data_IF_854508404554
#
_entry.id   IF_854508404554
#
_cell.length_a   1.000
_cell.length_b   1.000
_cell.length_c   1.000
_cell.angle_alpha   90.00
_cell.angle_beta   90.00
_cell.angle_gamma   90.00
#
_symmetry.space_group_name_H-M   'P 1'
#
loop_
_entity.id
_entity.type
_entity.pdbx_description
1 polymer ?
#
# COMPACT_ATOMS: atom_id res chain seq x y z
N UNK A 1 -36.72 -24.07 26.29
CA UNK A 1 -36.57 -23.92 24.96
C UNK A 1 -35.59 -22.81 24.69
N UNK A 2 -34.37 -23.29 25.06
CA UNK A 2 -32.95 -22.04 24.59
C UNK A 2 -33.41 -21.58 23.34
N UNK A 3 -33.77 -20.18 23.13
CA UNK A 3 -33.77 -19.44 21.63
C UNK A 3 -32.41 -19.49 21.18
N UNK A 4 -32.48 -20.03 19.93
CA UNK A 4 -31.37 -19.85 19.24
C UNK A 4 -31.61 -18.57 18.56
N UNK A 5 -30.62 -17.71 18.84
CA UNK A 5 -30.86 -16.60 18.68
C UNK A 5 -29.81 -16.86 17.27
N UNK A 6 -29.69 -16.73 16.16
CA UNK A 6 -29.49 -16.82 15.32
C UNK A 6 -28.37 -15.85 14.86
N UNK A 7 -27.36 -15.94 15.00
CA UNK A 7 -26.02 -14.66 14.82
C UNK A 7 -25.90 -13.96 13.99
N UNK A 8 -26.28 -12.67 14.26
CA UNK A 8 -26.73 -12.03 13.19
C UNK A 8 -24.73 -12.17 12.21
N UNK A 9 -25.24 -12.11 10.93
CA UNK A 9 -23.48 -12.24 10.29
C UNK A 9 -23.38 -10.47 10.26
N UNK A 10 -22.30 -10.09 10.98
CA UNK A 10 -21.37 -8.93 10.83
C UNK A 10 -21.26 -8.58 9.75
N UNK A 11 -21.66 -7.24 9.47
CA UNK A 11 -21.25 -6.82 8.37
C UNK A 11 -19.53 -6.84 8.06
N UNK A 12 -19.59 -7.30 6.86
CA UNK A 12 -17.77 -7.62 6.58
C UNK A 12 -17.36 -6.10 6.47
N UNK A 13 -16.25 -5.78 7.35
CA UNK A 13 -15.18 -4.65 7.27
C UNK A 13 -14.86 -4.70 5.92
N UNK A 14 -14.69 -3.14 5.38
CA UNK A 14 -13.96 -2.59 4.66
C UNK A 14 -12.16 -3.06 4.80
N UNK A 15 -11.80 -3.65 3.57
CA UNK A 15 -10.39 -3.89 3.20
C UNK A 15 -9.73 -3.26 2.91
N UNK A 16 -7.96 -2.67 3.43
CA UNK A 16 -7.72 -1.75 3.08
C UNK A 16 -7.32 -2.01 1.67
N UNK A 17 -7.10 -1.19 0.57
CA UNK A 17 -6.75 -1.78 -0.69
C UNK A 17 -4.64 -1.55 -1.24
N UNK A 18 -4.61 -2.56 -0.53
CA UNK A 18 -3.21 -3.09 -0.64
C UNK A 18 -3.12 -3.87 -1.26
N UNK A 19 -1.93 -4.18 -2.52
CA UNK A 19 -0.59 -5.26 -2.68
C UNK A 19 -0.34 -6.46 -1.99
N UNK A 20 0.70 -7.08 -2.20
CA UNK A 20 1.47 -8.18 -1.18
C UNK A 20 2.16 -7.30 -0.63
N UNK A 21 3.11 -6.43 -0.93
CA UNK A 21 4.03 -5.88 -0.76
C UNK A 21 3.70 -4.41 0.26
N UNK A 22 2.57 -3.62 -0.38
CA UNK A 22 2.20 -2.55 -0.12
C UNK A 22 1.10 -2.06 -0.74
N UNK A 23 1.11 -0.18 -0.42
CA UNK A 23 0.12 0.45 -0.93
C UNK A 23 0.01 1.14 -2.24
N UNK A 24 1.21 1.32 -2.79
CA UNK A 24 1.05 1.51 -4.11
C UNK A 24 2.34 0.46 -4.64
N UNK A 25 1.89 -0.16 -5.53
CA UNK A 25 2.87 -1.60 -6.49
C UNK A 25 2.56 -1.00 -7.60
N UNK A 26 3.66 -1.24 -8.65
CA UNK A 26 4.00 -1.63 -10.23
C UNK A 26 4.68 -2.60 -10.77
N UNK A 27 4.40 -3.68 -10.83
CA UNK A 27 4.63 -4.61 -11.47
C UNK A 27 5.23 -4.54 -13.08
N UNK A 28 6.31 -4.89 -13.46
CA UNK A 28 6.52 -5.07 -14.50
C UNK A 28 6.76 -6.35 -15.07
N UNK A 29 6.31 -6.65 -16.52
CA UNK A 29 6.06 -8.07 -17.45
C UNK A 29 6.14 -7.57 -18.01
N UNK A 30 6.46 -9.37 -18.80
CA UNK A 30 6.17 -8.96 -20.41
C UNK A 30 7.28 -9.53 -21.26
N UNK A 31 8.44 -8.87 -20.61
CA UNK A 31 9.68 -8.53 -21.05
C UNK A 31 10.69 -10.13 -20.56
N UNK A 32 12.12 -9.68 -20.76
CA UNK A 32 13.04 -10.14 -20.28
C UNK A 32 13.70 -10.19 -18.50
N UNK A 33 13.10 -10.87 -17.42
CA UNK A 33 13.92 -10.16 -16.02
C UNK A 33 15.07 -9.42 -16.12
N UNK A 34 16.31 -9.45 -16.84
CA UNK A 34 17.66 -8.50 -17.33
C UNK A 34 16.63 -7.17 -17.80
N UNK A 35 16.04 -7.38 -18.52
CA UNK A 35 15.38 -5.89 -19.29
C UNK A 35 14.56 -5.05 -18.49
N UNK A 36 13.56 -5.88 -17.52
CA UNK A 36 13.32 -5.23 -16.33
C UNK A 36 13.84 -5.15 -15.12
N UNK A 37 14.56 -5.51 -14.70
CA UNK A 37 15.88 -5.11 -13.78
C UNK A 37 16.41 -4.10 -14.81
N UNK A 38 17.25 -3.52 -15.76
CA UNK A 38 17.80 -2.69 -16.36
C UNK A 38 16.89 -1.24 -16.30
N UNK A 39 15.87 -1.59 -16.94
CA UNK A 39 14.61 -0.09 -16.34
C UNK A 39 14.44 0.12 -15.46
N UNK A 40 14.44 -0.42 -14.29
CA UNK A 40 13.44 0.01 -12.90
C UNK A 40 14.59 -0.07 -12.21
N UNK A 41 16.39 -0.32 -12.46
CA UNK A 41 17.44 0.70 -11.77
C UNK A 41 17.41 2.01 -12.74
N UNK A 42 16.94 2.00 -13.49
CA UNK A 42 17.28 3.55 -14.11
C UNK A 42 15.83 4.37 -13.49
N UNK A 43 14.52 3.83 -13.25
CA UNK A 43 13.36 4.39 -12.57
C UNK A 43 14.38 4.55 -11.21
N UNK A 44 14.77 3.95 -10.43
CA UNK A 44 14.96 4.06 -9.17
C UNK A 44 16.14 5.67 -9.49
N UNK A 45 17.10 5.63 -10.07
CA UNK A 45 18.25 6.44 -10.19
C UNK A 45 17.41 7.59 -10.23
N UNK A 46 16.57 7.77 -10.95
CA UNK A 46 15.98 9.53 -11.19
C UNK A 46 14.87 9.59 -10.45
N UNK A 47 13.94 8.97 -9.35
CA UNK A 47 13.08 9.04 -8.57
C UNK A 47 13.57 8.54 -7.02
N UNK A 48 14.69 8.14 -6.97
CA UNK A 48 14.84 8.11 -5.13
C UNK A 48 15.34 9.29 -4.20
N UNK A 49 15.26 10.33 -5.40
CA UNK A 49 15.22 11.67 -4.56
C UNK A 49 14.03 12.33 -3.84
N UNK A 50 13.17 11.56 -4.63
CA UNK A 50 11.47 12.47 -4.94
C UNK A 50 10.89 10.85 -3.57
N UNK A 51 11.55 9.36 -3.57
CA UNK A 51 10.61 9.02 -3.26
C UNK A 51 11.41 7.87 -2.37
N UNK A 52 10.61 7.32 -1.32
CA UNK A 52 11.41 5.75 -0.24
C UNK A 52 10.75 4.58 -1.71
N UNK A 53 11.50 4.26 -2.34
CA UNK A 53 11.47 3.05 -2.99
C UNK A 53 11.99 1.39 -2.57
N UNK A 54 11.30 0.41 -3.44
CA UNK A 54 11.98 -1.02 -3.16
C UNK A 54 11.62 -1.24 -4.26
N UNK A 55 12.96 -2.62 -4.71
CA UNK A 55 12.56 -2.92 -5.94
C UNK A 55 12.73 -4.55 -5.37
N UNK A 56 11.67 -5.50 -5.90
CA UNK A 56 11.17 -6.93 -5.48
C UNK A 56 11.44 -7.57 -6.93
N UNK A 57 12.36 -8.36 -6.99
CA UNK A 57 13.12 -9.36 -7.93
C UNK A 57 13.05 -10.65 -6.86
N UNK A 58 13.66 -11.64 -7.73
CA UNK A 58 13.68 -13.01 -7.97
C UNK A 58 15.33 -13.60 -8.01
N UNK A 59 16.55 -13.63 -6.79
CA UNK A 59 17.79 -14.38 -7.52
C UNK A 59 17.42 -15.91 -7.42
N UNK A 60 17.19 -16.26 -9.31
CA UNK A 60 17.17 -17.78 -9.52
C UNK A 60 18.68 -18.12 -8.81
N UNK A 61 20.16 -17.62 -9.11
CA UNK A 61 21.20 -18.23 -9.41
C UNK A 61 21.44 -18.45 -8.24
N UNK A 62 21.43 -17.92 -6.96
CA UNK A 62 21.67 -18.14 -5.82
C UNK A 62 20.75 -19.57 -4.70
N UNK A 63 19.45 -19.12 -5.20
CA UNK A 63 18.74 -20.45 -5.17
C UNK A 63 18.68 -21.80 -5.15
N UNK A 64 19.09 -21.65 -6.74
CA UNK A 64 19.22 -22.61 -8.03
C UNK A 64 20.45 -23.16 -6.80
N UNK A 65 21.74 -22.71 -6.59
CA UNK A 65 22.90 -22.87 -5.65
C UNK A 65 23.00 -23.52 -4.43
N UNK A 66 21.98 -23.11 -3.54
CA UNK A 66 21.40 -23.39 -2.05
C UNK A 66 20.83 -24.54 -2.12
N UNK A 67 19.92 -25.04 -3.24
CA UNK A 67 18.86 -26.22 -3.64
C UNK A 67 20.03 -27.10 -3.99
N UNK A 68 20.67 -27.39 -5.27
CA UNK A 68 21.62 -28.09 -5.46
C UNK A 68 22.27 -28.81 -4.67
N UNK A 69 22.94 -28.17 -3.34
CA UNK A 69 23.68 -28.82 -2.72
C UNK A 69 25.34 -27.69 -3.05
N UNK A 70 25.28 -27.19 -4.04
CA UNK A 70 26.47 -26.71 -4.84
C UNK A 70 26.79 -25.14 -4.25
N UNK A 71 25.89 -24.76 -3.40
CA UNK A 71 26.10 -23.43 -2.41
C UNK A 71 27.35 -23.33 -1.27
N UNK A 72 27.50 -22.65 -1.36
CA UNK A 72 28.48 -22.05 0.31
C UNK A 72 28.35 -22.98 0.99
N UNK A 73 28.91 -23.70 1.36
CA UNK A 73 29.02 -25.34 2.57
C UNK A 73 28.81 -24.64 3.83
N UNK A 74 29.53 -22.68 4.26
CA UNK A 74 29.19 -22.25 5.10
C UNK A 74 28.16 -21.27 5.15
N UNK A 75 27.12 -21.39 4.19
CA UNK A 75 25.87 -20.82 4.07
C UNK A 75 25.60 -21.11 5.70
N UNK A 76 24.77 -20.50 6.47
CA UNK A 76 24.20 -21.19 7.49
C UNK A 76 22.46 -20.92 7.16
N UNK A 77 22.24 -20.71 5.77
CA UNK A 77 20.75 -20.90 5.39
C UNK A 77 20.36 -22.07 4.85
N UNK A 78 21.34 -23.38 5.11
CA UNK A 78 20.91 -24.50 5.31
C UNK A 78 20.44 -25.17 6.18
N UNK A 79 20.22 -24.18 7.32
CA UNK A 79 19.33 -24.57 8.62
C UNK A 79 18.44 -23.96 8.77
N UNK A 80 16.99 -24.35 9.16
CA UNK A 80 15.84 -24.06 8.10
C UNK A 80 15.38 -22.87 9.71
N UNK A 81 15.72 -22.76 11.07
CA UNK A 81 15.27 -21.98 12.13
C UNK A 81 16.74 -20.84 12.03
N UNK A 82 17.63 -20.67 11.45
CA UNK A 82 18.55 -19.23 11.52
C UNK A 82 18.53 -18.50 10.66
N UNK A 83 18.56 -17.33 11.31
CA UNK A 83 18.18 -16.25 10.95
C UNK A 83 20.06 -15.37 10.73
N UNK A 84 20.80 -14.96 9.66
CA UNK A 84 21.65 -14.34 9.58
C UNK A 84 21.92 -12.60 9.54
N UNK A 85 22.54 -11.88 10.22
CA UNK A 85 22.48 -10.35 10.18
C UNK A 85 23.98 -9.86 10.10
N UNK A 86 24.52 -9.78 8.87
CA UNK A 86 25.82 -8.91 8.44
C UNK A 86 25.49 -7.52 8.20
N UNK A 87 26.18 -7.18 8.89
CA UNK A 87 27.03 -5.50 8.96
C UNK A 87 27.99 -5.69 7.80
N UNK A 88 27.58 -4.68 6.92
CA UNK A 88 28.58 -4.38 6.07
C UNK A 88 28.91 -2.83 5.73
N UNK A 89 29.00 -2.61 7.02
CA UNK A 89 29.41 -1.01 7.50
C UNK A 89 28.84 -0.11 6.46
N UNK A 90 27.85 -0.22 5.17
CA UNK A 90 27.24 0.97 4.49
C UNK A 90 25.95 0.64 4.53
N UNK A 91 25.67 -1.07 4.51
CA UNK A 91 24.42 -1.80 4.87
C UNK A 91 23.85 -3.37 5.25
N UNK A 92 23.29 -3.25 6.10
CA UNK A 92 23.08 -4.56 6.97
C UNK A 92 22.19 -5.40 5.88
N UNK A 93 22.42 -6.56 6.15
CA UNK A 93 22.06 -7.88 5.27
C UNK A 93 21.50 -9.06 6.24
N UNK A 94 19.87 -9.16 6.06
CA UNK A 94 19.48 -10.10 6.59
C UNK A 94 19.10 -11.19 5.43
N UNK A 95 19.37 -12.57 5.92
CA UNK A 95 19.29 -13.62 5.23
C UNK A 95 18.17 -14.34 6.43
N UNK A 96 17.16 -14.88 5.84
CA UNK A 96 16.06 -16.04 6.20
C UNK A 96 15.75 -16.66 5.86
N UNK A 97 15.15 -17.61 5.86
CA UNK A 97 14.30 -18.62 5.15
C UNK A 97 13.29 -18.35 4.83
N UNK A 98 12.55 -18.23 3.22
CA UNK A 98 11.29 -18.18 3.27
C UNK A 98 9.84 -18.36 4.04
N UNK A 99 10.57 -19.68 4.11
CA UNK A 99 9.02 -20.66 5.18
C UNK A 99 8.92 -20.30 6.59
N UNK A 100 9.85 -19.45 6.73
CA UNK A 100 9.49 -18.71 8.38
C UNK A 100 9.38 -17.17 8.07
N UNK A 101 8.94 -16.58 6.76
CA UNK A 101 8.41 -15.51 6.72
C UNK A 101 6.69 -15.04 6.60
N UNK A 102 5.88 -14.47 7.52
CA UNK A 102 5.23 -14.14 7.33
C UNK A 102 4.42 -13.24 6.35
N UNK A 103 3.43 -12.78 5.75
CA UNK A 103 3.34 -11.74 5.01
C UNK A 103 2.64 -10.62 5.50
N UNK A 104 2.38 -10.52 6.73
CA UNK A 104 2.60 -9.50 7.47
C UNK A 104 4.26 -8.86 7.81
N UNK A 105 5.00 -9.93 8.05
CA UNK A 105 6.05 -9.19 8.66
C UNK A 105 6.49 -9.04 7.41
N UNK A 106 6.91 -9.57 6.21
CA UNK A 106 7.12 -9.06 4.92
C UNK A 106 6.93 -7.27 4.90
N UNK A 107 5.75 -6.92 4.71
CA UNK A 107 4.80 -5.68 4.51
C UNK A 107 5.66 -4.72 5.75
N UNK A 108 5.85 -5.11 6.94
CA UNK A 108 6.88 -4.48 8.30
C UNK A 108 7.77 -4.00 7.33
N UNK A 109 8.93 -4.78 6.59
CA UNK A 109 9.77 -4.90 5.83
C UNK A 109 9.88 -2.99 4.97
N UNK A 110 8.55 -3.44 4.71
CA UNK A 110 8.55 -1.85 3.53
C UNK A 110 7.62 -1.36 3.62
N UNK A 111 7.25 -1.16 5.27
CA UNK A 111 5.88 -0.24 5.76
C UNK A 111 6.31 1.48 5.08
N UNK A 112 7.82 1.65 5.13
CA UNK A 112 8.10 3.09 5.21
C UNK A 112 8.28 3.13 3.82
N UNK A 113 8.17 2.38 2.50
CA UNK A 113 8.27 2.65 1.37
C UNK A 113 7.40 3.43 0.62
N UNK A 114 7.48 4.01 -0.27
CA UNK A 114 6.21 4.95 -1.04
C UNK A 114 6.16 4.25 -2.25
N UNK A 115 6.98 3.79 -3.28
CA UNK A 115 6.84 2.88 -4.07
C UNK A 115 7.28 1.76 -4.01
N UNK A 116 6.69 0.42 -4.29
CA UNK A 116 7.05 -0.72 -4.52
C UNK A 116 7.11 -1.55 -6.26
N UNK A 117 8.49 -1.41 -6.73
CA UNK A 117 8.73 -2.03 -8.09
C UNK A 117 9.01 -3.35 -7.70
N UNK A 118 7.94 -3.96 -8.73
CA UNK A 118 8.03 -5.27 -8.62
C UNK A 118 8.39 -6.38 -9.97
N UNK A 119 9.47 -6.91 -10.13
CA UNK A 119 9.54 -7.76 -11.58
C UNK A 119 8.23 -8.81 -11.56
N UNK A 120 7.06 -8.50 -12.16
CA UNK A 120 5.70 -9.27 -11.99
C UNK A 120 6.00 -10.20 -13.14
N UNK A 121 7.21 -10.94 -13.42
CA UNK A 121 7.57 -11.94 -14.20
C UNK A 121 7.37 -13.77 -12.93
N UNK A 122 7.87 -12.66 -11.66
CA UNK A 122 7.81 -13.75 -10.53
C UNK A 122 6.54 -13.62 -9.55
N UNK A 123 6.54 -12.06 -9.41
CA UNK A 123 5.81 -12.30 -8.48
C UNK A 123 4.06 -11.61 -8.74
N UNK A 124 3.33 -11.03 -7.47
CA UNK A 124 1.92 -10.98 -8.31
C UNK A 124 1.94 -9.28 -7.98
N UNK A 125 1.62 -8.39 -8.63
CA UNK A 125 1.49 -6.93 -8.42
C UNK A 125 -0.01 -6.48 -8.56
N UNK A 126 -0.26 -5.33 -7.86
CA UNK A 126 -1.97 -4.97 -7.74
C UNK A 126 -1.92 -3.85 -9.18
N UNK A 127 -1.34 -3.43 -9.93
CA UNK A 127 -0.89 -2.32 -10.78
C UNK A 127 -0.01 -3.01 -11.77
N UNK A 128 0.07 -2.80 -12.97
CA UNK A 128 0.91 -3.27 -13.80
C UNK A 128 1.60 -2.47 -15.11
N UNK A 129 3.22 -2.60 -15.25
CA UNK A 129 3.42 -2.17 -16.70
C UNK A 129 3.82 -3.30 -18.06
N UNK A 130 3.14 -3.39 -18.49
CA UNK A 130 3.13 -4.43 -19.67
C UNK A 130 3.82 -3.62 -20.89
N UNK A 131 5.05 -4.76 -20.94
CA UNK A 131 6.23 -4.67 -22.16
C UNK A 131 5.44 -5.66 -23.07
N UNK A 132 5.07 -4.74 -24.40
CA UNK A 132 5.00 -5.90 -25.42
C UNK A 132 6.40 -6.36 -26.21
N UNK A 133 6.94 -7.13 -26.10
CA UNK A 133 8.32 -7.52 -26.30
C UNK A 133 7.84 -9.04 -27.43
N UNK A 134 8.15 -8.51 -28.74
CA UNK A 134 7.99 -9.73 -29.54
C UNK A 134 8.92 -11.24 -29.75
N UNK A 135 10.12 -10.72 -28.81
CA UNK A 135 10.65 -12.20 -28.02
C UNK A 135 9.65 -13.42 -27.28
N UNK A 136 8.84 -12.30 -26.64
CA UNK A 136 8.07 -13.14 -25.09
C UNK A 136 6.80 -12.75 -24.96
N UNK A 137 6.38 -13.49 -25.96
CA UNK A 137 4.69 -13.13 -26.67
C UNK A 137 4.07 -13.37 -24.99
N UNK A 138 2.72 -12.63 -25.15
CA UNK A 138 1.96 -13.06 -23.86
C UNK A 138 0.63 -14.22 -23.83
N UNK A 139 0.77 -14.59 -24.82
CA UNK A 139 -0.52 -15.52 -25.22
C UNK A 139 -0.63 -16.64 -24.24
N UNK A 140 0.45 -17.33 -23.54
CA UNK A 140 0.40 -18.34 -22.54
C UNK A 140 0.38 -17.69 -21.48
N UNK A 141 0.44 -16.38 -20.95
CA UNK A 141 0.52 -15.48 -19.87
C UNK A 141 -0.50 -14.78 -19.22
N UNK A 142 -1.55 -14.77 -20.23
CA UNK A 142 -2.36 -13.47 -19.74
C UNK A 142 -2.76 -13.75 -18.65
N UNK A 143 -3.51 -14.76 -17.85
CA UNK A 143 -3.47 -14.47 -16.93
C UNK A 143 -2.83 -14.67 -15.58
N UNK A 144 -1.59 -13.64 -15.72
CA UNK A 144 -0.67 -13.00 -15.00
C UNK A 144 -0.99 -11.65 -15.15
N UNK A 145 -2.06 -10.96 -16.15
CA UNK A 145 -2.21 -9.36 -15.91
C UNK A 145 -3.50 -9.46 -14.58
N UNK A 146 -2.97 -8.35 -14.62
CA UNK A 146 -3.99 -7.73 -13.28
C UNK A 146 -4.36 -6.47 -13.62
N UNK A 147 -4.23 -5.60 -12.91
CA UNK A 147 -4.70 -4.29 -13.58
C UNK A 147 -3.35 -2.85 -14.29
N UNK A 148 -3.54 -3.37 -15.69
CA UNK A 148 -2.30 -2.98 -16.31
C UNK A 148 -2.97 -1.30 -16.70
N UNK A 149 -2.15 -0.24 -16.64
CA UNK A 149 -1.77 1.00 -16.37
C UNK A 149 -1.08 1.56 -17.58
N UNK A 150 -0.23 1.03 -17.62
CA UNK A 150 0.79 1.46 -19.21
C UNK A 150 1.54 0.22 -19.94
N UNK A 151 1.20 0.53 -20.67
CA UNK A 151 2.04 -0.16 -21.98
C UNK A 151 2.94 0.61 -22.64
N UNK A 152 4.23 -0.90 -22.65
CA UNK A 152 5.69 0.11 -23.30
C UNK A 152 5.84 -0.68 -24.26
N UNK A 153 6.18 -0.17 -25.97
CA UNK A 153 6.10 -1.25 -26.67
C UNK A 153 7.90 -1.28 -26.66
N UNK A 154 8.45 -2.80 -27.27
CA UNK A 154 9.96 -3.18 -27.25
C UNK A 154 10.41 -2.35 -28.70
N UNK A 155 11.45 -2.28 -28.89
CA UNK A 155 12.24 -2.15 -30.33
C UNK A 155 11.32 -3.35 -31.23
N UNK A 156 10.79 -2.67 -32.73
CA UNK A 156 10.00 -3.16 -33.12
C UNK A 156 8.89 -3.90 -33.11
N UNK A 157 8.63 -2.99 -32.15
CA UNK A 157 7.09 -3.43 -32.09
C UNK A 157 6.33 -1.92 -31.80
N UNK A 158 5.08 -2.23 -33.04
CA UNK A 158 4.42 -0.99 -33.60
C UNK A 158 2.97 -0.90 -32.68
N UNK A 159 1.93 -1.98 -32.19
CA UNK A 159 1.07 -2.18 -31.79
C UNK A 159 1.44 -3.34 -30.64
N UNK A 160 -0.29 -2.93 -29.66
CA UNK A 160 -0.79 -3.55 -28.90
C UNK A 160 -1.27 -5.34 -29.17
N UNK A 161 -1.02 -6.48 -29.39
CA UNK A 161 -1.34 -7.78 -29.35
C UNK A 161 -3.09 -7.92 -29.52
N UNK A 162 -3.57 -8.89 -30.53
CA UNK A 162 -4.84 -8.95 -30.47
C UNK A 162 -5.35 -9.86 -28.82
N UNK A 163 -4.55 -10.53 -28.38
CA UNK A 163 -4.91 -11.29 -27.47
C UNK A 163 -4.70 -10.94 -25.71
N UNK A 164 -3.89 -9.44 -26.47
CA UNK A 164 -4.03 -8.54 -25.08
C UNK A 164 -5.35 -7.41 -25.01
N UNK A 165 -5.77 -7.18 -26.39
CA UNK A 165 -6.73 -5.79 -26.39
C UNK A 165 -8.14 -7.07 -26.23
N UNK A 166 -8.04 -8.38 -25.97
CA UNK A 166 -9.23 -9.28 -26.04
C UNK A 166 -9.13 -9.56 -24.20
N UNK A 167 -8.33 -9.03 -23.67
CA UNK A 167 -7.86 -9.38 -22.45
C UNK A 167 -8.13 -8.23 -21.52
N UNK A 168 -7.56 -7.51 -21.59
CA UNK A 168 -7.59 -6.13 -21.06
C UNK A 168 -8.65 -5.38 -21.81
N UNK A 169 -10.19 -4.84 -21.12
CA UNK A 169 -11.20 -4.74 -21.46
C UNK A 169 -11.37 -3.00 -21.97
N UNK A 170 -10.19 -2.03 -20.95
CA UNK A 170 -9.78 -0.88 -21.04
C UNK A 170 -8.52 -0.57 -22.18
N UNK A 171 -8.26 -1.67 -22.49
CA UNK A 171 -6.91 -1.23 -23.12
C UNK A 171 -6.93 -0.04 -24.07
N UNK A 172 -7.79 0.80 -24.40
CA UNK A 172 -7.81 1.80 -25.43
C UNK A 172 -7.44 3.15 -24.97
N UNK A 173 -7.96 3.45 -23.34
CA UNK A 173 -7.97 4.03 -22.52
C UNK A 173 -6.28 4.14 -21.76
N UNK A 174 -5.89 3.19 -22.12
CA UNK A 174 -3.99 3.35 -21.42
C UNK A 174 -3.08 3.42 -22.05
N UNK A 175 -2.60 4.68 -21.90
CA UNK A 175 -1.17 5.05 -22.23
C UNK A 175 -0.43 3.82 -23.19
N UNK A 176 0.39 3.89 -24.35
CA UNK A 176 1.24 3.32 -24.44
C UNK A 176 2.50 4.25 -25.24
N UNK A 177 3.80 3.77 -24.32
CA UNK A 177 5.26 4.49 -25.04
C UNK A 177 5.80 3.80 -25.55
N UNK A 178 7.47 4.03 -25.94
CA UNK A 178 8.09 3.35 -26.47
C UNK A 178 9.41 2.76 -24.94
N UNK A 179 9.58 1.52 -24.83
CA UNK A 179 10.93 1.23 -23.66
C UNK A 179 11.79 2.18 -23.65
N UNK A 180 12.73 3.18 -24.32
CA UNK A 180 13.26 4.23 -24.41
C UNK A 180 12.72 5.30 -24.20
N UNK A 181 11.50 5.80 -23.91
CA UNK A 181 10.44 7.47 -23.61
C UNK A 181 11.07 7.20 -22.54
N UNK A 182 12.28 7.09 -21.66
CA UNK A 182 12.23 7.67 -20.25
C UNK A 182 11.15 8.54 -19.64
N UNK A 183 11.64 9.93 -20.26
CA UNK A 183 11.32 10.82 -19.75
C UNK A 183 9.73 10.65 -19.44
N UNK A 184 8.98 9.80 -20.10
CA UNK A 184 7.55 9.96 -20.29
C UNK A 184 7.26 9.32 -19.66
N UNK A 185 7.96 8.06 -19.22
CA UNK A 185 7.35 6.99 -18.35
C UNK A 185 7.62 7.41 -16.63
N UNK A 186 8.80 8.30 -16.19
CA UNK A 186 8.89 8.86 -15.46
C UNK A 186 8.22 9.71 -14.55
N UNK A 187 7.30 10.36 -16.09
CA UNK A 187 6.18 11.13 -15.73
C UNK A 187 4.92 10.65 -15.25
N UNK A 188 4.85 9.62 -16.14
CA UNK A 188 3.73 8.41 -15.73
C UNK A 188 3.68 8.02 -14.35
N UNK A 189 4.41 7.19 -13.54
CA UNK A 189 5.02 7.20 -12.68
C UNK A 189 5.13 8.24 -11.67
N UNK A 190 5.56 9.45 -11.76
CA UNK A 190 4.88 10.75 -10.74
C UNK A 190 3.01 11.00 -10.75
N UNK A 191 2.62 10.68 -11.63
CA UNK A 191 1.43 11.21 -11.62
C UNK A 191 0.96 9.81 -11.47
N UNK A 192 0.76 8.59 -11.38
CA UNK A 192 0.84 7.62 -10.71
C UNK A 192 0.73 7.40 -9.34
N UNK A 193 2.00 8.08 -8.88
CA UNK A 193 1.75 8.30 -7.36
C UNK A 193 0.96 9.90 -6.73
N UNK A 194 0.95 10.25 -7.22
CA UNK A 194 0.10 11.53 -7.13
C UNK A 194 -1.29 10.61 -6.94
N UNK A 195 -1.93 10.15 -7.91
CA UNK A 195 -3.42 9.61 -8.05
C UNK A 195 -3.47 8.41 -6.99
N UNK A 196 -2.63 7.65 -6.34
CA UNK A 196 -2.73 7.02 -5.34
C UNK A 196 -2.20 7.10 -4.15
N UNK A 197 -1.82 8.20 -3.84
CA UNK A 197 -1.80 8.53 -2.42
C UNK A 197 -3.49 8.91 -2.01
N UNK A 198 -3.09 8.21 -0.31
CA UNK A 198 -4.19 8.43 0.28
C UNK A 198 -5.00 9.91 0.47
N UNK A 199 -6.19 9.92 0.48
CA UNK A 199 -6.52 11.33 1.04
C UNK A 199 -6.21 11.29 2.32
N UNK A 200 -5.63 12.55 2.50
CA UNK A 200 -5.57 12.76 4.24
C UNK A 200 -6.85 13.55 4.74
N UNK A 201 -7.28 12.98 6.00
CA UNK A 201 -8.36 13.13 6.41
C UNK A 201 -8.16 13.76 7.69
N UNK A 202 -8.82 14.84 8.76
CA UNK A 202 -8.73 14.76 10.10
C UNK A 202 -9.52 13.87 10.59
N UNK A 203 -8.88 13.54 12.04
CA UNK A 203 -9.77 12.67 13.26
C UNK A 203 -9.60 13.68 14.74
N UNK A 204 -10.63 14.50 14.97
CA UNK A 204 -10.48 14.81 16.26
C UNK A 204 -11.42 14.01 17.42
N UNK A 205 -10.49 13.53 18.04
CA UNK A 205 -10.84 12.61 19.31
C UNK A 205 -11.30 12.95 20.25
N UNK A 206 -12.56 13.14 20.40
CA UNK A 206 -13.16 14.07 20.86
C UNK A 206 -14.19 12.80 22.52
N UNK A 207 -13.78 12.34 22.20
CA UNK A 207 -14.59 10.70 23.04
C UNK A 207 -13.43 10.46 24.31
N UNK A 208 -13.78 10.78 25.62
CA UNK A 208 -12.77 10.18 27.17
C UNK A 208 -13.92 10.90 28.19
N UNK A 209 -14.08 9.93 28.89
CA UNK A 209 -14.21 10.07 30.06
C UNK A 209 -13.34 10.74 31.01
N UNK A 210 -13.52 12.54 31.13
CA UNK A 210 -12.63 13.38 31.78
C UNK A 210 -12.62 13.16 32.87
N UNK A 211 -11.80 12.05 34.02
CA UNK A 211 -12.17 11.51 34.85
C UNK A 211 -11.12 12.16 36.00
N UNK A 212 -10.25 13.27 35.45
CA UNK A 212 -9.25 13.59 35.66
C UNK A 212 -9.54 15.04 35.99
N UNK A 213 -10.59 15.69 35.24
CA UNK A 213 -11.25 17.26 35.40
C UNK A 213 -12.55 17.39 35.71
N UNK A 214 -13.33 16.35 35.68
CA UNK A 214 -14.87 16.40 35.83
C UNK A 214 -15.71 17.00 35.15
N UNK A 215 -14.96 17.82 33.74
CA UNK A 215 -15.59 18.47 32.69
C UNK A 215 -15.46 18.18 31.39
N UNK A 216 -16.29 17.93 30.17
CA UNK A 216 -15.64 17.56 29.58
C UNK A 216 -14.62 18.49 28.29
N UNK A 217 -13.77 18.11 28.30
CA UNK A 217 -12.60 18.58 27.80
C UNK A 217 -12.78 19.39 26.13
N UNK A 218 -13.79 18.40 25.47
CA UNK A 218 -14.32 18.97 23.99
C UNK A 218 -15.14 20.52 23.66
N UNK A 219 -15.62 20.76 25.08
CA UNK A 219 -16.61 21.43 25.38
C UNK A 219 -16.25 22.97 26.20
N UNK A 220 -15.03 23.11 26.76
CA UNK A 220 -13.90 23.71 26.97
C UNK A 220 -13.76 24.96 26.07
N UNK A 221 -14.26 26.21 26.42
CA UNK A 221 -13.61 27.16 25.39
C UNK A 221 -13.00 27.69 25.47
N UNK A 222 -11.77 28.30 24.29
CA UNK A 222 -10.53 28.57 24.29
C UNK A 222 -10.59 29.35 22.90
N UNK A 223 -10.17 30.75 23.20
CA UNK A 223 -10.43 31.80 21.72
C UNK A 223 -12.09 32.10 21.08
N UNK A 224 -13.00 32.63 21.90
CA UNK A 224 -14.66 32.21 21.93
C UNK A 224 -14.93 30.93 21.09
N UNK A 225 -13.84 29.96 20.87
CA UNK A 225 -14.54 28.87 20.16
C UNK A 225 -14.97 27.61 21.41
N UNK A 226 -15.50 26.64 20.91
CA UNK A 226 -14.93 25.01 21.62
C UNK A 226 -13.38 24.49 21.74
N UNK A 227 -12.84 23.82 21.70
CA UNK A 227 -11.73 23.39 21.76
C UNK A 227 -11.91 22.09 21.12
N UNK A 228 -13.30 21.70 20.28
CA UNK A 228 -13.36 20.71 19.42
C UNK A 228 -13.37 21.59 18.14
N UNK A 229 -14.05 22.87 18.01
CA UNK A 229 -14.55 23.75 16.75
C UNK A 229 -13.09 24.05 16.51
N UNK A 230 -12.08 24.80 17.43
CA UNK A 230 -10.89 25.43 16.91
C UNK A 230 -10.15 24.38 16.06
N UNK A 231 -9.96 23.19 16.55
CA UNK A 231 -9.41 22.18 16.23
C UNK A 231 -9.83 21.42 14.66
N UNK A 232 -10.97 21.43 14.68
CA UNK A 232 -11.93 21.48 13.80
C UNK A 232 -11.51 22.15 12.49
N UNK A 233 -11.27 23.38 12.64
CA UNK A 233 -10.76 24.33 11.46
C UNK A 233 -9.43 24.50 11.09
N UNK A 234 -8.84 24.18 12.17
CA UNK A 234 -7.37 24.22 11.93
C UNK A 234 -7.09 22.87 11.20
N UNK A 235 -7.52 21.91 11.10
CA UNK A 235 -7.73 20.83 10.57
C UNK A 235 -8.22 20.75 8.59
N UNK A 236 -9.31 21.60 8.59
CA UNK A 236 -9.78 21.35 7.64
C UNK A 236 -8.98 22.34 6.59
N UNK A 237 -7.84 23.32 7.28
CA UNK A 237 -6.75 23.79 6.06
C UNK A 237 -5.86 22.60 5.53
N UNK A 238 -5.61 21.46 6.25
CA UNK A 238 -4.91 20.50 5.90
C UNK A 238 -5.85 19.06 5.09
N UNK A 239 -6.49 18.77 5.77
CA UNK A 239 -7.34 17.69 5.15
C UNK A 239 -8.61 17.86 4.36
N UNK A 240 -8.77 17.06 3.63
CA UNK A 240 -9.84 16.51 2.90
C UNK A 240 -11.44 17.00 3.49
N UNK A 241 -11.26 16.15 4.91
CA UNK A 241 -12.61 15.51 5.31
C UNK A 241 -12.02 16.16 6.90
N UNK A 242 -13.08 16.52 7.74
CA UNK A 242 -12.70 16.83 9.12
C UNK A 242 -13.57 15.79 10.22
N UNK A 243 -13.62 14.19 10.89
CA UNK A 243 -14.11 13.49 11.60
C UNK A 243 -13.93 13.96 12.91
N UNK A 244 -15.00 13.82 13.48
CA UNK A 244 -14.70 13.81 15.18
C UNK A 244 -15.12 12.73 15.53
N UNK A 245 -14.19 12.00 16.46
CA UNK A 245 -14.83 10.88 17.00
C UNK A 245 -15.23 10.76 18.38
N UNK A 246 -16.22 10.29 18.38
CA UNK A 246 -16.95 9.82 19.84
C UNK A 246 -17.68 8.85 20.17
N UNK A 247 -18.08 8.87 21.73
CA UNK A 247 -19.17 7.53 21.61
C UNK A 247 -20.71 7.74 21.88
N UNK A 248 -21.53 6.73 21.55
CA UNK A 248 -22.61 6.82 21.54
C UNK A 248 -23.95 7.91 22.25
N UNK A 249 -23.15 8.14 23.74
CA UNK A 249 -23.51 9.19 24.69
C UNK A 249 -23.68 10.43 24.08
N UNK A 250 -22.41 10.99 23.23
CA UNK A 250 -21.68 12.14 23.09
C UNK A 250 -22.38 12.40 21.98
N UNK A 251 -22.55 11.53 20.66
CA UNK A 251 -23.71 11.70 18.92
C UNK A 251 -24.73 12.06 19.62
N UNK A 252 -25.72 12.20 20.40
CA UNK A 252 -26.93 13.42 20.79
C UNK A 252 -26.41 14.67 20.33
N UNK A 253 -25.54 15.14 20.65
CA UNK A 253 -25.14 16.38 20.93
C UNK A 253 -24.65 17.07 20.16
N UNK A 254 -24.58 16.62 18.62
CA UNK A 254 -23.81 16.98 16.91
C UNK A 254 -24.51 17.34 16.08
N UNK A 255 -24.45 18.34 15.75
CA UNK A 255 -25.46 18.97 14.58
C UNK A 255 -25.48 17.98 13.04
N UNK A 256 -26.29 17.62 12.46
CA UNK A 256 -26.49 16.57 11.53
C UNK A 256 -25.56 16.61 10.42
N UNK A 257 -24.21 18.13 10.19
CA UNK A 257 -23.56 18.59 9.23
C UNK A 257 -22.34 18.07 9.84
N UNK A 258 -22.06 17.52 10.48
CA UNK A 258 -20.48 17.07 11.28
C UNK A 258 -20.06 15.70 11.00
N UNK A 259 -19.27 15.00 10.03
CA UNK A 259 -19.21 13.98 10.06
C UNK A 259 -18.27 13.34 11.26
N UNK A 260 -19.18 12.48 11.89
CA UNK A 260 -18.86 11.65 12.97
C UNK A 260 -18.63 10.13 12.79
N UNK A 261 -17.49 9.67 13.65
CA UNK A 261 -17.43 8.62 13.50
C UNK A 261 -17.27 7.90 14.98
N UNK A 262 -18.36 6.70 14.80
CA UNK A 262 -18.61 6.32 16.25
C UNK A 262 -17.78 5.27 16.93
N UNK A 263 -17.12 5.44 17.96
CA UNK A 263 -16.08 4.73 18.73
C UNK A 263 -16.91 2.95 19.23
N UNK A 264 -16.31 2.48 18.32
CA UNK A 264 -16.95 0.62 17.96
C UNK A 264 -16.62 0.23 19.20
N UNK A 265 -15.19 -0.10 19.60
CA UNK A 265 -14.20 -0.63 20.50
C UNK A 265 -14.39 0.63 22.31
N UNK A 266 -15.24 0.45 23.06
CA UNK A 266 -15.65 0.93 24.51
C UNK A 266 -14.37 0.73 25.23
N UNK A 267 -14.00 1.80 25.83
CA UNK A 267 -12.84 1.42 27.28
C UNK A 267 -11.66 1.20 26.32
N UNK A 268 -11.31 1.51 24.92
CA UNK A 268 -9.93 1.72 24.90
C UNK A 268 -9.51 3.33 24.51
N UNK A 269 -10.01 4.03 25.18
CA UNK A 269 -9.84 5.77 24.86
C UNK A 269 -9.84 5.90 23.46
N UNK A 270 -8.27 7.12 23.58
CA UNK A 270 -8.15 7.94 22.20
C UNK A 270 -8.03 6.37 20.99
N UNK A 271 -7.03 5.23 21.06
CA UNK A 271 -7.19 4.01 20.68
C UNK A 271 -8.39 3.13 20.15
N UNK A 272 -9.50 3.55 20.82
CA UNK A 272 -10.75 3.32 20.13
C UNK A 272 -11.51 3.87 19.20
N UNK A 273 -11.42 5.74 19.08
CA UNK A 273 -11.36 6.15 17.95
C UNK A 273 -10.61 6.05 16.92
N UNK A 274 -9.46 6.20 16.80
CA UNK A 274 -8.64 5.60 15.71
C UNK A 274 -8.93 4.52 15.16
N UNK A 275 -9.00 3.33 15.57
CA UNK A 275 -9.57 2.01 15.03
C UNK A 275 -10.59 1.87 14.56
N UNK A 276 -11.46 2.55 15.06
CA UNK A 276 -12.82 2.68 14.86
C UNK A 276 -12.75 3.51 12.84
N UNK A 277 -11.99 4.61 13.21
CA UNK A 277 -11.81 5.99 11.90
C UNK A 277 -11.50 4.44 10.91
N UNK A 278 -10.12 3.98 11.40
CA UNK A 278 -9.27 2.90 9.94
C UNK A 278 -10.21 1.52 9.35
N UNK A 279 -11.56 1.25 10.46
CA UNK A 279 -12.74 0.26 10.03
C UNK A 279 -13.77 0.60 9.20
N UNK A 280 -13.86 2.23 8.99
CA UNK A 280 -14.88 3.05 8.43
C UNK A 280 -14.20 3.00 7.14
N UNK A 281 -13.27 3.88 7.48
CA UNK A 281 -12.03 4.56 6.38
C UNK A 281 -10.80 3.67 6.15
N UNK A 282 -10.73 2.49 5.46
CA UNK A 282 -9.48 1.76 5.51
C UNK A 282 -8.11 2.53 4.48
N UNK A 283 -9.00 3.33 3.50
CA UNK A 283 -7.90 3.67 2.46
C UNK A 283 -7.23 4.90 2.54
N UNK A 284 -7.89 5.86 3.56
CA UNK A 284 -7.73 7.55 3.89
C UNK A 284 -6.40 7.30 4.65
N UNK A 285 -5.25 8.26 4.89
CA UNK A 285 -4.74 8.89 5.72
C UNK A 285 -5.23 9.66 7.06
N UNK A 286 -4.96 9.46 8.18
CA UNK A 286 -5.50 10.13 9.25
C UNK A 286 -4.61 11.15 9.67
N UNK A 287 -5.03 12.56 9.81
CA UNK A 287 -4.10 13.21 10.89
C UNK A 287 -5.34 13.60 12.71
N UNK A 288 -4.55 12.51 13.11
CA UNK A 288 -5.47 12.71 14.18
C UNK A 288 -4.83 13.52 15.76
N UNK A 289 -5.78 14.44 16.18
CA UNK A 289 -5.77 15.15 16.86
C UNK A 289 -6.48 14.86 18.67
N UNK A 290 -6.17 14.67 19.74
CA UNK A 290 -6.93 14.95 20.91
C UNK A 290 -6.75 15.72 21.95
#
# INVERSE_FOLDING_TARGET
MISKDKHQKHVSLARPSLGDYGRIELGFLGTSCGIIQKMVHELILNLSSDYKMTYVDADHKEGDQLLAGEGNKDSLMQFPEVTELRDKIVFKRLDRRQENISVFEQREWLNNQELILINANHFKAKDQVLVIDPKKPMDKKLGKLTNVKLFLLQEGQTDIPDCIKGHVSNWEEIQVFKIGETNKILTFIKDFMKENQPELNGLVLIGGKSTRMNRDKANLTYHEKSQKEHVSELLKTYCKEVFLSCNAEQEAGFDNEQFIIKDKLIGMGPMGGLISAFMEKPDVAWLSVA
#
